data_IF_927614896063
#
_entry.id   IF_927614896063
#
_cell.length_a   1.000
_cell.length_b   1.000
_cell.length_c   1.000
_cell.angle_alpha   90.00
_cell.angle_beta   90.00
_cell.angle_gamma   90.00
#
_symmetry.space_group_name_H-M   'P 1'
#
loop_
_entity.id
_entity.type
_entity.pdbx_description
1 polymer ?
#
# COMPACT_ATOMS: atom_id res chain seq x y z
N UNK A 1 18.36 -4.66 36.73
CA UNK A 1 17.19 -3.23 37.16
C UNK A 1 17.04 -2.43 36.29
N UNK A 2 16.14 -2.99 35.16
CA UNK A 2 15.83 -2.34 33.65
C UNK A 2 15.01 -0.77 34.39
N UNK A 3 15.76 0.18 33.84
CA UNK A 3 15.31 1.79 34.18
C UNK A 3 13.97 1.50 33.37
N UNK A 4 12.62 1.81 33.53
CA UNK A 4 11.73 1.40 32.84
C UNK A 4 11.49 3.42 33.35
N UNK A 5 11.43 3.82 31.84
CA UNK A 5 11.09 5.21 31.85
C UNK A 5 9.97 5.55 32.60
N UNK A 6 9.96 6.12 33.43
CA UNK A 6 8.24 6.69 34.15
C UNK A 6 7.52 7.95 33.56
N UNK A 7 7.87 8.09 32.29
CA UNK A 7 7.37 8.69 31.52
C UNK A 7 6.97 8.38 30.26
N UNK A 8 7.42 6.93 30.08
CA UNK A 8 6.22 6.46 29.23
C UNK A 8 5.35 5.20 29.80
N UNK A 9 5.32 5.14 31.29
CA UNK A 9 4.74 4.20 32.10
C UNK A 9 3.48 5.26 32.04
N UNK A 10 3.56 6.53 32.12
CA UNK A 10 2.04 7.22 32.14
C UNK A 10 1.43 8.14 31.14
N UNK A 11 2.04 7.80 30.45
CA UNK A 11 1.64 8.03 28.91
C UNK A 11 1.24 6.12 28.62
N UNK A 12 1.18 5.66 28.48
CA UNK A 12 0.51 4.04 28.31
C UNK A 12 -0.69 4.26 29.08
N UNK A 13 -0.70 4.70 30.45
CA UNK A 13 -1.64 4.52 31.84
C UNK A 13 -2.87 5.43 30.90
N UNK A 14 -2.39 6.55 30.95
CA UNK A 14 -2.95 7.84 29.63
C UNK A 14 -3.93 6.88 28.40
N UNK A 15 -3.13 6.54 27.94
CA UNK A 15 -4.10 5.69 26.72
C UNK A 15 -4.80 4.43 27.39
N UNK A 16 -4.65 3.80 28.11
CA UNK A 16 -5.22 2.76 28.34
C UNK A 16 -6.65 3.20 29.45
N UNK A 17 -6.57 4.56 29.65
CA UNK A 17 -8.04 5.44 30.54
C UNK A 17 -8.63 5.45 29.54
N UNK A 18 -7.89 6.10 27.80
CA UNK A 18 -8.97 6.79 26.71
C UNK A 18 -9.33 5.22 25.89
N UNK A 19 -8.62 4.30 26.80
CA UNK A 19 -9.34 3.17 26.14
C UNK A 19 -10.68 2.49 26.66
N UNK A 20 -10.69 3.56 27.73
CA UNK A 20 -12.12 2.53 28.65
C UNK A 20 -11.28 0.92 29.77
N UNK A 21 -10.43 0.91 29.33
CA UNK A 21 -10.01 -0.23 30.10
C UNK A 21 -9.11 -0.29 31.76
N UNK A 22 -9.49 1.02 31.76
CA UNK A 22 -8.80 1.59 33.42
C UNK A 22 -9.93 2.74 33.73
N UNK A 23 -10.16 1.95 35.15
CA UNK A 23 -11.70 2.89 36.19
C UNK A 23 -10.79 4.02 36.39
N UNK A 24 -11.53 5.03 36.19
CA UNK A 24 -10.84 6.78 36.64
C UNK A 24 -12.01 7.60 36.64
N UNK A 25 -11.85 8.86 37.82
CA UNK A 25 -12.87 10.07 37.89
C UNK A 25 -12.53 10.89 37.21
N UNK A 26 -11.91 10.80 35.86
CA UNK A 26 -11.81 11.91 35.12
C UNK A 26 -12.21 11.42 33.77
N UNK A 27 -12.85 12.31 33.64
CA UNK A 27 -13.58 12.45 31.86
C UNK A 27 -12.53 13.17 31.00
N UNK A 28 -11.90 11.77 30.10
CA UNK A 28 -10.73 12.57 29.39
C UNK A 28 -11.60 12.06 27.78
N UNK A 29 -11.40 13.04 26.88
CA UNK A 29 -11.71 12.89 25.74
C UNK A 29 -11.07 11.76 25.06
N UNK A 30 -11.51 11.15 24.19
CA UNK A 30 -10.73 10.06 23.14
C UNK A 30 -9.30 10.36 23.10
N UNK A 31 -9.58 11.38 22.22
CA UNK A 31 -8.09 11.97 21.63
C UNK A 31 -7.18 12.59 22.26
N UNK A 32 -7.10 12.90 23.40
CA UNK A 32 -6.26 13.71 24.31
C UNK A 32 -5.32 13.24 24.68
N UNK A 33 -4.48 14.47 24.19
CA UNK A 33 -2.69 13.96 23.81
C UNK A 33 -2.33 13.56 22.45
N UNK A 34 -3.47 13.07 21.47
CA UNK A 34 -3.10 12.47 20.29
C UNK A 34 -3.21 14.15 19.54
N UNK A 35 -4.11 15.13 19.41
CA UNK A 35 -4.67 16.39 19.12
C UNK A 35 -3.54 16.98 19.04
N UNK A 36 -3.17 17.47 17.63
CA UNK A 36 -2.62 18.92 18.00
C UNK A 36 -3.25 20.12 18.57
N UNK A 37 -2.63 21.20 19.48
CA UNK A 37 -3.25 22.54 20.02
C UNK A 37 -3.85 22.93 19.45
N UNK A 38 -3.81 23.23 17.43
CA UNK A 38 -4.68 24.04 16.47
C UNK A 38 -5.87 22.92 16.10
N UNK A 39 -6.19 21.67 16.49
CA UNK A 39 -7.31 21.08 16.18
C UNK A 39 -8.04 20.81 17.27
N UNK A 40 -7.44 21.03 18.55
CA UNK A 40 -8.26 20.93 19.86
C UNK A 40 -9.20 21.02 19.67
N UNK A 41 -10.00 22.93 19.28
CA UNK A 41 -11.07 23.19 18.91
C UNK A 41 -11.78 22.38 18.07
N UNK A 42 -11.30 22.14 16.70
CA UNK A 42 -11.88 20.91 16.20
C UNK A 42 -12.68 19.77 16.70
N UNK A 43 -11.84 18.89 17.50
CA UNK A 43 -12.27 18.15 18.52
C UNK A 43 -13.15 18.26 18.98
N UNK A 44 -13.08 19.22 19.87
CA UNK A 44 -13.99 19.82 21.05
C UNK A 44 -15.60 20.29 20.02
N UNK A 45 -15.33 20.80 18.79
CA UNK A 45 -16.49 21.03 18.37
C UNK A 45 -17.69 19.92 18.08
N UNK A 46 -16.96 19.08 17.89
CA UNK A 46 -17.15 17.56 16.99
C UNK A 46 -18.00 16.78 18.38
N UNK A 47 -17.46 16.82 19.24
CA UNK A 47 -17.91 16.02 20.65
C UNK A 47 -18.86 16.64 21.00
N UNK A 48 -19.17 18.03 20.57
CA UNK A 48 -20.90 18.59 21.10
C UNK A 48 -21.64 18.63 20.01
N UNK A 49 -21.24 17.58 19.03
CA UNK A 49 -22.55 18.07 17.68
C UNK A 49 -23.31 16.40 18.05
N UNK A 50 -24.43 16.17 18.11
CA UNK A 50 -25.43 14.85 19.27
C UNK A 50 -25.47 14.45 17.73
N UNK A 51 -24.63 13.03 18.21
CA UNK A 51 -24.74 11.70 17.08
C UNK A 51 -26.28 11.52 16.37
N UNK A 52 -27.57 11.70 16.54
CA UNK A 52 -28.65 11.71 16.06
C UNK A 52 -29.08 12.01 14.92
N UNK A 53 -28.16 12.72 13.83
CA UNK A 53 -28.41 13.17 12.97
C UNK A 53 -27.65 12.30 11.58
N UNK A 54 -27.97 11.22 10.21
CA UNK A 54 -27.53 10.45 9.92
C UNK A 54 -26.57 11.00 8.98
N UNK A 55 -26.65 12.59 8.60
CA UNK A 55 -25.94 13.38 7.60
C UNK A 55 -24.27 13.71 8.50
N UNK A 56 -24.12 13.91 10.11
CA UNK A 56 -23.02 14.31 10.76
C UNK A 56 -22.06 13.08 10.72
N UNK A 57 -22.52 11.91 10.67
CA UNK A 57 -21.77 10.81 11.03
C UNK A 57 -20.43 10.70 9.28
N UNK A 58 -20.86 11.23 8.33
CA UNK A 58 -19.89 11.24 7.01
C UNK A 58 -19.30 12.34 7.49
N UNK A 59 -19.24 13.90 7.98
CA UNK A 59 -18.59 14.98 8.22
C UNK A 59 -17.63 14.25 9.37
N UNK A 60 -18.33 13.81 10.72
CA UNK A 60 -17.30 13.23 11.34
C UNK A 60 -16.31 12.28 11.29
N UNK A 61 -16.76 11.27 10.51
CA UNK A 61 -15.49 10.18 9.86
C UNK A 61 -14.99 10.50 9.42
N UNK A 62 -15.14 11.99 8.29
CA UNK A 62 -14.26 12.49 7.30
C UNK A 62 -13.03 13.18 7.51
N UNK A 63 -13.25 14.03 8.86
CA UNK A 63 -12.52 14.65 9.88
C UNK A 63 -11.92 13.60 10.57
N UNK A 64 -12.43 12.69 11.23
CA UNK A 64 -11.71 12.20 12.54
C UNK A 64 -10.58 11.71 11.20
N UNK A 65 -10.69 10.75 9.99
CA UNK A 65 -9.93 9.59 9.72
C UNK A 65 -8.68 11.13 9.10
N UNK A 66 -9.25 12.59 8.60
CA UNK A 66 -7.80 13.32 8.03
C UNK A 66 -6.95 13.46 9.26
N UNK A 67 -7.73 13.41 10.45
CA UNK A 67 -6.85 14.01 12.00
C UNK A 67 -6.01 12.94 12.41
N UNK A 68 -6.43 11.57 11.94
CA UNK A 68 -5.78 10.19 12.11
C UNK A 68 -4.46 10.21 11.45
N UNK A 69 -4.89 10.29 9.86
CA UNK A 69 -3.83 10.21 8.89
C UNK A 69 -2.61 11.53 8.80
N UNK A 70 -3.44 12.61 9.53
CA UNK A 70 -1.95 13.48 9.55
C UNK A 70 -1.68 13.45 11.28
N UNK A 71 -2.00 12.88 12.20
CA UNK A 71 -1.05 12.55 13.29
C UNK A 71 -0.39 11.79 12.94
N UNK A 72 -0.70 10.19 12.38
CA UNK A 72 0.08 9.42 11.71
C UNK A 72 1.49 9.76 11.05
N UNK A 73 0.95 10.90 9.92
CA UNK A 73 2.69 11.14 9.58
C UNK A 73 3.54 12.23 10.22
N UNK A 74 2.79 13.16 10.96
CA UNK A 74 3.56 13.31 12.18
C UNK A 74 4.59 12.78 13.46
N UNK A 75 3.62 11.36 14.02
CA UNK A 75 4.37 10.39 14.30
C UNK A 75 5.59 9.99 13.74
N UNK A 76 5.34 9.85 12.42
CA UNK A 76 6.48 8.93 11.88
C UNK A 76 7.25 9.79 11.23
N UNK A 77 7.20 10.95 10.96
CA UNK A 77 8.03 12.19 10.80
C UNK A 77 8.80 12.51 11.73
N UNK A 78 8.09 12.14 13.40
CA UNK A 78 8.86 12.63 14.76
C UNK A 78 9.62 11.60 15.08
N UNK A 79 9.31 10.34 14.78
CA UNK A 79 9.77 9.27 15.40
C UNK A 79 9.20 8.71 17.09
N UNK A 80 8.02 9.36 16.60
CA UNK A 80 6.96 9.10 18.18
C UNK A 80 6.05 7.36 18.02
N UNK A 81 7.10 6.99 18.59
CA UNK A 81 6.97 5.51 18.60
C UNK A 81 5.57 5.07 19.08
N UNK A 82 4.94 5.98 20.36
CA UNK A 82 3.48 5.33 21.10
C UNK A 82 2.40 5.90 19.97
N UNK A 83 2.08 6.48 19.13
CA UNK A 83 1.45 6.72 17.84
C UNK A 83 1.69 5.91 16.77
N UNK A 84 2.61 5.39 16.86
CA UNK A 84 3.23 4.30 15.71
C UNK A 84 1.80 3.01 16.43
N UNK A 85 2.27 2.95 17.65
CA UNK A 85 1.75 1.70 17.85
C UNK A 85 0.02 1.64 17.91
N UNK A 86 -0.33 3.01 17.87
CA UNK A 86 -1.73 3.12 18.05
C UNK A 86 -2.44 2.92 16.30
N UNK A 87 -1.79 3.50 15.37
CA UNK A 87 -2.10 3.19 14.01
C UNK A 87 -1.79 1.45 13.28
N UNK A 88 -1.55 0.53 14.11
CA UNK A 88 -1.02 -0.49 13.83
C UNK A 88 -2.02 -1.29 14.94
N UNK A 89 -2.60 -0.67 15.79
CA UNK A 89 -3.54 -1.81 17.17
C UNK A 89 -3.00 -2.61 17.79
N UNK A 90 -1.48 -2.26 18.21
CA UNK A 90 -0.73 -2.95 19.38
C UNK A 90 -1.38 -2.60 20.77
N UNK A 91 -2.26 -3.73 21.53
CA UNK A 91 -2.71 -3.34 22.25
C UNK A 91 -1.34 -4.01 23.29
N UNK A 92 -1.02 -3.78 24.65
CA UNK A 92 0.38 -4.07 25.72
C UNK A 92 0.38 -5.39 25.75
N UNK A 93 -0.45 -6.17 25.42
CA UNK A 93 -0.21 -7.75 25.42
C UNK A 93 0.78 -8.36 24.35
N UNK A 94 1.14 -8.04 23.24
CA UNK A 94 2.04 -7.91 22.41
C UNK A 94 3.06 -6.88 21.85
N UNK A 95 3.55 -6.22 22.23
CA UNK A 95 4.43 -5.20 22.71
C UNK A 95 6.33 -6.05 23.01
N UNK A 96 6.43 -6.91 21.57
CA UNK A 96 7.51 -6.92 21.85
C UNK A 96 8.59 -6.26 20.93
N UNK A 97 9.94 -6.06 21.27
CA UNK A 97 10.06 -4.86 19.91
C UNK A 97 10.30 -5.13 18.95
N UNK A 98 10.22 -6.45 18.25
CA UNK A 98 9.70 -6.61 16.62
C UNK A 98 9.01 -6.07 16.23
N UNK A 99 7.18 -5.97 16.61
CA UNK A 99 6.31 -5.28 16.49
C UNK A 99 6.56 -3.58 15.76
N UNK A 100 7.19 -2.63 16.59
CA UNK A 100 7.08 -1.59 16.20
C UNK A 100 8.55 -1.34 14.33
N UNK A 101 9.08 -2.59 14.54
CA UNK A 101 10.69 -2.89 13.48
C UNK A 101 9.74 -2.73 12.50
N UNK A 102 9.01 -4.00 12.43
CA UNK A 102 7.79 -4.53 11.30
C UNK A 102 7.70 -3.47 10.30
N UNK A 103 7.00 -2.40 10.15
CA UNK A 103 6.38 -1.19 9.75
C UNK A 103 7.63 -1.07 9.14
N UNK A 104 8.73 -0.14 9.78
CA UNK A 104 9.81 0.19 9.55
C UNK A 104 10.75 -0.89 8.61
N UNK A 105 11.03 -1.60 8.35
CA UNK A 105 11.50 -2.98 7.55
C UNK A 105 10.92 -3.08 6.47
N UNK A 106 9.38 -3.35 6.56
CA UNK A 106 8.43 -3.08 5.07
C UNK A 106 8.79 -1.69 4.27
N UNK A 107 8.45 -0.94 4.86
CA UNK A 107 9.03 1.04 4.23
C UNK A 107 10.33 0.46 3.65
N UNK A 108 11.51 -0.18 4.45
CA UNK A 108 12.77 -0.19 3.80
C UNK A 108 12.66 -1.14 2.31
N UNK A 109 12.23 -2.02 2.81
CA UNK A 109 11.98 -3.29 1.54
C UNK A 109 11.22 -2.55 0.78
N UNK A 110 10.24 -1.69 0.58
CA UNK A 110 9.73 -0.65 -0.79
C UNK A 110 10.60 0.68 -0.96
N UNK A 111 11.49 0.73 -0.16
CA UNK A 111 12.34 1.87 -0.74
C UNK A 111 13.28 1.43 -1.30
N UNK A 112 13.72 0.18 -1.63
CA UNK A 112 14.85 -0.52 -1.90
C UNK A 112 15.95 0.28 -2.40
N UNK A 113 16.20 0.84 -1.51
CA UNK A 113 17.34 2.01 -2.03
C UNK A 113 17.09 2.84 -3.05
N UNK A 114 16.00 3.22 -3.40
CA UNK A 114 16.05 4.04 -4.24
C UNK A 114 15.71 3.43 -5.64
N UNK A 115 15.59 2.09 -5.92
CA UNK A 115 14.96 1.71 -7.10
C UNK A 115 13.55 1.00 -7.06
N UNK A 116 12.94 0.66 -8.56
CA UNK A 116 11.89 0.57 -8.61
C UNK A 116 11.72 -0.22 -7.97
N UNK A 117 10.31 -0.59 -6.83
CA UNK A 117 9.99 -2.25 -5.83
C UNK A 117 9.10 -2.77 -6.74
N UNK A 118 9.16 -4.04 -7.09
CA UNK A 118 8.18 -5.35 -8.29
C UNK A 118 7.95 -5.68 -7.27
N UNK A 119 6.52 -6.03 -6.94
CA UNK A 119 5.70 -6.81 -6.29
C UNK A 119 5.46 -7.83 -6.85
N UNK A 120 5.56 -8.87 -6.22
CA UNK A 120 4.27 -10.22 -7.00
C UNK A 120 4.07 -10.71 -5.69
N UNK A 121 2.33 -10.34 -5.35
CA UNK A 121 1.63 -10.84 -4.67
C UNK A 121 0.77 -12.09 -4.71
N UNK A 122 0.91 -13.55 -4.24
CA UNK A 122 0.72 -14.56 -4.61
C UNK A 122 0.30 -15.66 -3.67
N UNK A 123 -0.72 -16.54 -3.73
CA UNK A 123 -0.81 -17.37 -2.63
C UNK A 123 -2.33 -18.09 -2.81
N UNK A 124 -3.31 -18.76 -2.33
CA UNK A 124 -4.24 -19.45 -2.40
C UNK A 124 -5.83 -18.55 -2.62
N UNK A 125 -6.39 -18.67 -3.42
CA UNK A 125 -7.91 -17.67 -3.65
C UNK A 125 -8.10 -17.32 -2.28
N UNK A 126 -8.70 -16.25 -2.36
CA UNK A 126 -9.58 -15.69 -1.14
C UNK A 126 -8.70 -15.59 0.32
N UNK A 127 -6.85 -15.47 0.19
CA UNK A 127 -6.09 -15.49 0.98
C UNK A 127 -6.01 -14.13 1.42
N UNK A 128 -6.64 -12.85 1.18
CA UNK A 128 -6.62 -11.40 1.32
C UNK A 128 -5.27 -11.20 1.08
N UNK A 129 -5.06 -11.26 -0.25
CA UNK A 129 -3.02 -10.80 -0.93
C UNK A 129 -3.91 -9.16 -1.25
N UNK A 130 -5.10 -9.26 -1.64
CA UNK A 130 -5.15 -7.45 -1.91
C UNK A 130 -5.23 -6.94 -0.71
N UNK A 131 -5.82 -6.94 0.09
CA UNK A 131 -6.11 -6.73 1.82
C UNK A 131 -4.19 -6.08 1.57
N UNK A 132 -3.58 -6.87 2.19
CA UNK A 132 -2.13 -6.94 2.11
C UNK A 132 -1.20 -5.82 1.17
N UNK A 133 -1.65 -5.53 -0.08
CA UNK A 133 -1.17 -4.82 -1.36
C UNK A 133 -1.39 -3.46 -0.93
N UNK A 134 -3.01 -3.17 -0.37
CA UNK A 134 -3.91 -2.31 0.36
C UNK A 134 -2.72 -1.77 1.22
N UNK A 135 -2.42 -2.44 2.15
CA UNK A 135 -1.97 -2.13 3.39
C UNK A 135 -0.39 -1.52 3.24
N UNK A 136 0.20 -1.84 2.76
CA UNK A 136 1.21 -1.98 1.67
C UNK A 136 1.43 -0.08 0.77
N UNK A 137 0.25 -0.28 -0.18
CA UNK A 137 0.01 1.29 0.16
C UNK A 137 -0.50 2.50 1.00
N UNK A 138 -0.95 1.80 2.33
CA UNK A 138 -1.49 2.67 2.81
C UNK A 138 0.10 3.33 3.65
N UNK A 139 0.92 2.31 3.77
CA UNK A 139 2.15 2.46 4.67
C UNK A 139 3.17 3.22 3.55
N UNK A 140 3.32 3.48 2.23
CA UNK A 140 3.80 4.17 1.40
C UNK A 140 3.23 5.43 1.46
N UNK A 141 1.81 5.78 1.50
CA UNK A 141 1.72 7.15 1.64
C UNK A 141 2.31 7.59 2.67
N UNK A 142 2.86 7.37 3.87
CA UNK A 142 3.35 7.83 4.65
C UNK A 142 4.72 7.74 5.01
N UNK A 143 5.27 7.94 3.92
CA UNK A 143 6.50 7.94 3.29
C UNK A 143 6.56 8.93 2.53
N UNK A 144 6.11 8.69 1.09
CA UNK A 144 5.94 9.97 -0.02
C UNK A 144 4.81 10.60 0.12
N UNK A 145 5.45 11.75 0.08
CA UNK A 145 4.00 12.21 0.29
C UNK A 145 3.54 12.99 -1.34
N UNK A 146 2.20 13.18 -1.17
CA UNK A 146 1.72 13.21 -3.21
C UNK A 146 1.73 12.14 -3.57
N UNK A 147 1.85 10.66 -3.25
CA UNK A 147 1.95 9.61 -3.99
C UNK A 147 0.37 9.08 -4.76
N UNK A 148 0.55 9.48 -5.96
CA UNK A 148 -0.40 8.68 -6.68
C UNK A 148 -0.48 7.61 -7.10
N UNK A 149 -1.72 6.87 -7.15
CA UNK A 149 -1.77 5.21 -6.87
C UNK A 149 -2.71 5.10 -7.56
N UNK A 150 -2.24 4.04 -8.38
CA UNK A 150 -2.75 4.00 -10.43
C UNK A 150 -3.26 2.48 -9.79
N UNK A 151 -4.17 1.97 -10.69
CA UNK A 151 -4.63 1.08 -10.72
C UNK A 151 -5.97 0.07 -11.54
N UNK A 152 -6.06 -1.01 -11.66
CA UNK A 152 -6.91 -1.57 -12.42
C UNK A 152 -7.98 -1.79 -11.97
N UNK A 153 -8.11 -2.31 -10.57
CA UNK A 153 -9.30 -2.08 -9.07
C UNK A 153 -9.80 -1.27 -8.72
N UNK A 154 -10.88 -1.00 -8.18
CA UNK A 154 -11.61 0.38 -7.48
C UNK A 154 -10.83 -0.23 -5.98
N UNK A 155 -10.11 0.80 -5.18
CA UNK A 155 -10.29 0.90 -4.24
C UNK A 155 -10.62 2.29 -3.50
N UNK A 156 -10.62 2.67 -2.29
CA UNK A 156 -10.77 4.39 -1.95
C UNK A 156 -9.16 4.94 -2.05
N UNK A 157 -8.46 4.02 -2.30
CA UNK A 157 -7.00 4.66 -2.04
C UNK A 157 -6.62 5.07 -3.78
N UNK A 158 -7.01 4.24 -4.47
CA UNK A 158 -6.66 4.54 -6.09
C UNK A 158 -6.95 6.21 -6.25
N UNK A 159 -6.32 6.63 -6.87
CA UNK A 159 -6.39 7.84 -7.63
C UNK A 159 -6.71 7.89 -8.95
N UNK A 160 -6.18 7.40 -9.46
CA UNK A 160 -6.23 7.22 -10.91
C UNK A 160 -6.30 5.91 -11.64
N UNK A 161 -7.73 5.32 -12.19
CA UNK A 161 -8.26 4.14 -12.29
C UNK A 161 -7.59 3.48 -14.20
N UNK A 162 -6.73 2.58 -14.20
CA UNK A 162 -6.13 2.55 -15.51
C UNK A 162 -6.75 1.11 -16.05
N UNK A 163 -7.56 0.39 -16.87
CA UNK A 163 -7.95 -0.51 -17.35
C UNK A 163 -7.48 -1.15 -18.52
N UNK A 164 -6.23 -0.54 -18.97
CA UNK A 164 -5.36 -1.38 -19.94
C UNK A 164 -3.66 -0.82 -19.77
N UNK A 165 -3.11 -1.69 -20.64
CA UNK A 165 -1.65 -0.73 -20.63
C UNK A 165 -1.26 0.54 -21.33
N UNK A 166 -2.12 0.68 -22.42
CA UNK A 166 -1.97 2.10 -22.85
C UNK A 166 -2.00 3.26 -21.99
N UNK A 167 -3.40 2.99 -20.98
CA UNK A 167 -3.80 4.10 -20.39
C UNK A 167 -2.68 4.03 -19.18
N UNK A 168 -2.48 3.15 -18.46
CA UNK A 168 -1.77 2.85 -17.76
C UNK A 168 0.01 3.87 -18.05
N UNK A 169 0.38 3.45 -19.56
CA UNK A 169 1.63 4.24 -20.12
C UNK A 169 1.44 5.69 -20.00
N UNK A 170 0.25 6.17 -20.25
CA UNK A 170 -0.19 7.40 -20.30
C UNK A 170 -0.30 8.57 -19.41
N UNK A 171 -1.03 7.60 -18.46
CA UNK A 171 -0.82 7.89 -16.52
C UNK A 171 0.32 8.17 -16.04
N UNK A 172 1.30 7.16 -16.55
CA UNK A 172 2.75 7.39 -15.68
C UNK A 172 3.22 8.69 -16.58
N UNK A 173 3.09 9.12 -17.61
CA UNK A 173 3.74 9.79 -18.63
C UNK A 173 3.12 11.19 -17.81
N UNK A 174 1.84 10.81 -17.95
CA UNK A 174 1.27 13.07 -17.26
C UNK A 174 1.48 13.25 -15.97
N UNK A 175 1.69 12.31 -15.42
CA UNK A 175 2.42 12.71 -14.08
C UNK A 175 3.69 12.09 -13.68
N UNK A 176 4.37 12.04 -14.44
CA UNK A 176 6.07 12.02 -14.01
C UNK A 176 6.77 11.94 -13.38
N UNK A 177 6.52 13.59 -12.44
CA UNK A 177 7.30 13.92 -11.52
C UNK A 177 7.41 14.08 -9.87
N UNK A 178 5.84 13.48 -10.15
CA UNK A 178 4.89 12.39 -9.00
C UNK A 178 5.34 11.47 -8.48
N UNK A 179 5.64 11.24 -7.05
CA UNK A 179 5.72 9.33 -6.92
C UNK A 179 4.77 8.77 -7.21
N UNK A 180 4.50 7.37 -7.80
CA UNK A 180 3.56 6.85 -7.73
C UNK A 180 3.80 5.53 -7.59
N UNK A 181 2.67 4.88 -6.83
CA UNK A 181 2.38 3.17 -6.87
C UNK A 181 1.51 2.72 -8.07
N UNK A 182 1.92 1.95 -8.52
CA UNK A 182 0.82 1.17 -9.01
C UNK A 182 0.32 -0.65 -9.34
N UNK A 183 -0.82 -0.71 -8.98
CA UNK A 183 -1.29 -2.03 -8.07
C UNK A 183 -1.84 -2.52 -9.74
N UNK A 184 -1.81 -4.03 -10.03
CA UNK A 184 -2.54 -4.57 -10.91
C UNK A 184 -3.05 -5.73 -10.48
N UNK A 185 -4.21 -5.80 -10.05
CA UNK A 185 -5.13 -6.84 -9.77
C UNK A 185 -5.28 -8.14 -10.72
N UNK A 186 -6.26 -9.37 -10.35
CA UNK A 186 -6.05 -10.34 -11.12
C UNK A 186 -5.30 -10.64 -12.31
N UNK A 187 -3.65 -10.54 -11.66
CA UNK A 187 -2.60 -10.48 -12.33
C UNK A 187 -2.25 -12.30 -12.86
N UNK A 188 -3.00 -13.32 -11.97
CA UNK A 188 -3.10 -14.70 -12.71
C UNK A 188 -3.60 -14.92 -13.85
N UNK A 189 -4.88 -13.76 -14.27
CA UNK A 189 -5.45 -13.94 -15.31
C UNK A 189 -4.72 -13.51 -16.45
N UNK A 190 -4.53 -11.70 -15.93
CA UNK A 190 -3.87 -10.63 -17.28
C UNK A 190 -2.39 -11.15 -17.50
N UNK A 191 -1.82 -11.53 -16.57
CA UNK A 191 -0.32 -12.09 -16.71
C UNK A 191 -0.32 -13.93 -16.71
N UNK A 192 -1.42 -14.54 -16.98
CA UNK A 192 -0.94 -15.83 -17.26
C UNK A 192 -0.27 -16.52 -18.91
N UNK A 193 0.95 -17.10 -18.00
CA UNK A 193 2.17 -17.23 -18.97
C UNK A 193 1.90 -18.00 -20.09
N UNK A 194 0.47 -18.42 -20.40
CA UNK A 194 -0.32 -19.43 -21.74
C UNK A 194 -0.66 -18.21 -22.46
N UNK A 195 -1.54 -17.76 -22.38
CA UNK A 195 -2.23 -16.51 -23.05
C UNK A 195 -1.73 -15.14 -23.42
N UNK A 196 -0.77 -15.05 -22.35
CA UNK A 196 -0.54 -13.14 -22.37
C UNK A 196 1.56 -13.21 -22.61
N UNK A 197 1.65 -14.22 -22.63
CA UNK A 197 2.98 -13.99 -22.54
C UNK A 197 3.67 -13.50 -23.70
N UNK A 198 3.31 -13.34 -24.90
CA UNK A 198 3.58 -11.77 -25.84
C UNK A 198 3.77 -10.71 -25.31
N UNK A 199 2.09 -10.38 -24.57
CA UNK A 199 2.18 -9.04 -24.27
C UNK A 199 2.71 -8.66 -23.23
N UNK A 200 3.25 -9.73 -21.94
CA UNK A 200 3.92 -9.58 -21.22
C UNK A 200 5.49 -9.15 -21.07
N UNK A 201 5.97 -9.87 -22.68
CA UNK A 201 6.99 -9.68 -22.84
C UNK A 201 6.94 -8.43 -23.46
N UNK A 202 6.67 -7.49 -24.47
CA UNK A 202 6.30 -6.74 -25.37
C UNK A 202 5.94 -5.07 -25.21
N UNK A 203 4.98 -5.44 -23.80
CA UNK A 203 3.99 -4.10 -22.95
C UNK A 203 5.02 -3.92 -22.14
N UNK A 204 4.56 -5.01 -20.92
CA UNK A 204 4.88 -4.93 -19.52
C UNK A 204 6.47 -4.46 -19.44
N UNK A 205 6.65 -5.89 -19.74
CA UNK A 205 8.36 -5.86 -19.67
C UNK A 205 9.22 -4.10 -19.77
N UNK A 206 8.72 -4.17 -21.00
CA UNK A 206 9.44 -2.57 -21.39
C UNK A 206 8.85 -1.52 -20.52
N UNK A 207 7.81 -1.09 -20.31
CA UNK A 207 7.50 -0.65 -19.49
C UNK A 207 7.71 -0.56 -18.10
N UNK A 208 7.37 -1.52 -17.44
CA UNK A 208 8.44 -1.78 -16.38
C UNK A 208 9.62 -1.33 -16.47
N UNK A 209 10.57 -1.43 -16.59
CA UNK A 209 11.82 -1.34 -16.65
C UNK A 209 11.80 0.46 -17.22
N UNK A 210 11.16 0.87 -17.37
CA UNK A 210 11.08 2.55 -17.25
C UNK A 210 10.18 3.34 -16.02
N UNK A 211 9.32 2.51 -15.97
CA UNK A 211 8.57 3.42 -14.91
C UNK A 211 9.69 3.94 -13.34
N UNK A 212 10.77 2.79 -13.05
CA UNK A 212 11.80 4.13 -12.16
C UNK A 212 12.00 5.42 -13.10
N UNK A 213 11.91 5.49 -14.29
CA UNK A 213 12.69 6.69 -14.59
C UNK A 213 11.03 7.80 -14.54
N UNK A 214 9.97 7.33 -14.68
CA UNK A 214 8.57 7.87 -14.66
C UNK A 214 8.07 8.18 -13.16
N UNK A 215 9.14 7.93 -12.40
CA UNK A 215 8.61 8.80 -10.72
C UNK A 215 7.77 7.51 -10.17
N UNK A 216 7.64 6.08 -10.70
CA UNK A 216 7.09 5.13 -9.74
C UNK A 216 8.04 4.85 -9.01
N UNK A 217 7.69 4.56 -7.70
CA UNK A 217 8.29 4.20 -6.74
C UNK A 217 8.02 2.34 -5.97
N UNK A 218 6.96 2.10 -6.31
CA UNK A 218 6.67 0.90 -6.44
C UNK A 218 5.43 0.43 -7.55
N UNK A 219 5.53 -1.31 -7.97
CA UNK A 219 4.26 -1.87 -8.92
C UNK A 219 4.24 -2.87 -7.59
N UNK A 220 2.73 -3.43 -7.70
CA UNK A 220 2.60 -4.72 -7.57
C UNK A 220 1.28 -5.38 -8.17
N UNK A 221 1.96 -6.43 -8.59
CA UNK A 221 0.95 -7.44 -9.88
C UNK A 221 0.62 -8.68 -8.18
N UNK A 222 -1.11 -9.16 -8.28
CA UNK A 222 -1.80 -9.78 -7.51
C UNK A 222 -1.97 -11.00 -8.09
N UNK A 223 -1.58 -11.87 -8.10
CA UNK A 223 -1.79 -12.83 -8.68
C UNK A 223 -2.87 -14.16 -7.58
N UNK A 224 -3.45 -14.99 -8.14
CA UNK A 224 -4.00 -16.13 -7.49
C UNK A 224 -2.69 -17.45 -6.93
N UNK A 225 -2.02 -17.58 -8.03
CA UNK A 225 -0.75 -18.83 -7.83
C UNK A 225 0.45 -18.46 -8.49
N UNK A 226 1.58 -18.53 -7.91
CA UNK A 226 2.98 -18.26 -8.61
C UNK A 226 2.80 -19.35 -9.52
N UNK A 227 2.14 -20.10 -10.12
CA UNK A 227 1.98 -21.42 -11.08
C UNK A 227 1.28 -20.55 -12.75
N UNK A 228 0.48 -19.79 -12.70
CA UNK A 228 0.35 -19.39 -14.00
C UNK A 228 0.82 -18.13 -14.43
N UNK A 229 1.20 -16.97 -13.11
CA UNK A 229 1.99 -15.93 -13.74
C UNK A 229 3.00 -16.13 -14.39
N UNK A 230 3.50 -15.57 -15.41
CA UNK A 230 4.03 -15.29 -16.69
C UNK A 230 5.75 -14.97 -15.85
N UNK A 231 6.60 -16.33 -16.32
CA UNK A 231 8.18 -15.71 -15.93
C UNK A 231 8.68 -15.09 -16.21
N UNK A 232 8.04 -13.37 -16.67
CA UNK A 232 9.19 -12.96 -17.05
C UNK A 232 8.94 -11.98 -15.88
N UNK A 233 7.43 -11.83 -15.08
CA UNK A 233 7.03 -10.79 -14.10
C UNK A 233 7.92 -11.17 -12.89
N UNK A 234 8.02 -13.11 -12.83
CA UNK A 234 8.56 -13.29 -11.84
C UNK A 234 9.99 -13.14 -11.21
N UNK A 235 10.32 -13.26 -12.87
CA UNK A 235 12.07 -12.58 -12.90
C UNK A 235 12.58 -11.13 -12.46
N UNK A 236 11.26 -10.12 -12.84
CA UNK A 236 11.16 -9.00 -12.85
C UNK A 236 10.95 -8.37 -10.70
N UNK A 237 10.68 -9.53 -10.30
CA UNK A 237 10.31 -9.40 -8.59
C UNK A 237 11.20 -8.67 -8.16
N UNK A 238 11.53 -8.00 -7.00
CA UNK A 238 12.29 -7.83 -6.26
C UNK A 238 11.85 -7.73 -5.20
N UNK A 239 10.46 -7.93 -5.06
CA UNK A 239 9.37 -8.21 -3.49
C UNK A 239 8.38 -9.62 -3.14
N UNK A 240 8.39 -10.42 -3.14
CA UNK A 240 7.43 -11.31 -3.69
C UNK A 240 7.26 -11.85 -2.06
N UNK A 241 5.55 -11.67 -2.12
CA UNK A 241 4.51 -11.97 -0.95
C UNK A 241 3.65 -13.06 -0.99
N UNK A 242 3.99 -13.69 -0.25
CA UNK A 242 3.28 -15.27 -0.16
C UNK A 242 2.76 -15.52 0.87
N UNK A 243 1.12 -15.67 0.20
CA UNK A 243 0.02 -15.53 1.76
C UNK A 243 -0.39 -17.45 1.48
N UNK A 244 -0.11 -18.59 2.12
CA UNK A 244 0.04 -19.63 2.72
C UNK A 244 -1.69 -19.61 3.34
N UNK A 245 -2.10 -18.60 4.07
CA UNK A 245 -3.05 -18.44 4.72
C UNK A 245 -3.99 -17.13 4.75
N UNK A 246 -5.32 -16.64 5.13
CA UNK A 246 -5.84 -15.46 5.44
C UNK A 246 -5.17 -14.72 6.61
N UNK A 247 -4.33 -15.10 7.17
CA UNK A 247 -3.55 -14.95 8.26
C UNK A 247 -2.45 -14.74 8.28
N UNK A 248 -1.41 -14.87 7.47
CA UNK A 248 -0.47 -16.00 7.61
C UNK A 248 0.18 -14.78 5.88
N UNK A 249 1.42 -14.11 6.13
CA UNK A 249 2.10 -13.14 4.93
C UNK A 249 3.80 -13.58 4.74
N UNK A 250 3.86 -14.12 4.10
CA UNK A 250 5.88 -13.88 4.04
C UNK A 250 6.46 -13.52 2.92
N UNK A 251 7.48 -12.50 3.06
CA UNK A 251 8.18 -11.90 1.84
C UNK A 251 9.20 -12.40 1.90
N UNK A 252 9.48 -12.52 0.46
CA UNK A 252 11.05 -13.13 -0.24
C UNK A 252 11.11 -11.99 -0.96
N UNK A 253 12.74 -12.02 -1.21
CA UNK A 253 13.93 -11.66 -2.00
C UNK A 253 13.62 -11.98 -3.73
N UNK A 254 13.17 -12.60 -3.79
CA UNK A 254 13.40 -13.42 -5.67
C UNK A 254 12.18 -14.63 -5.34
N UNK A 255 11.69 -14.17 -6.71
CA UNK A 255 10.59 -15.32 -7.22
C UNK A 255 11.69 -16.21 -8.44
N UNK A 256 11.94 -17.18 -8.53
CA UNK A 256 12.76 -17.92 -9.33
C UNK A 256 11.53 -18.46 -10.67
N UNK A 257 11.75 -18.03 -11.72
CA UNK A 257 10.99 -17.80 -12.88
C UNK A 257 10.14 -19.47 -13.36
N UNK A 258 10.91 -20.15 -12.64
CA UNK A 258 10.22 -21.65 -13.14
C UNK A 258 9.80 -22.61 -11.94
N UNK A 259 9.39 -21.56 -10.84
CA UNK A 259 9.47 -21.64 -9.47
C UNK A 259 7.68 -20.83 -9.33
N UNK A 260 7.09 -22.05 -8.58
CA UNK A 260 5.68 -21.89 -7.93
C UNK A 260 5.78 -21.36 -6.96
N UNK A 261 6.78 -20.98 -5.86
CA UNK A 261 7.07 -20.54 -4.73
C UNK A 261 8.31 -19.76 -4.58
N UNK A 262 8.45 -18.28 -4.04
CA UNK A 262 8.95 -17.32 -3.74
C UNK A 262 10.40 -17.68 -2.90
N UNK A 263 11.77 -17.65 -2.62
CA UNK A 263 12.97 -17.80 -2.04
C UNK A 263 13.49 -16.21 -1.51
N UNK A 264 14.06 -17.18 -0.61
CA UNK A 264 14.86 -15.80 0.23
C UNK A 264 14.00 -15.08 1.40
N UNK A 265 13.81 -15.69 2.02
CA UNK A 265 12.83 -15.39 3.16
C UNK A 265 13.89 -14.11 3.95
N UNK A 266 12.68 -12.83 4.01
CA UNK A 266 13.57 -11.73 4.34
C UNK A 266 13.41 -11.48 5.96
N UNK A 267 12.45 -12.38 6.67
CA UNK A 267 11.45 -12.32 7.80
C UNK A 267 12.57 -13.39 8.83
N UNK A 268 12.35 -13.53 9.90
CA UNK A 268 12.76 -14.73 10.43
C UNK A 268 11.46 -15.99 10.93
N UNK A 269 10.42 -15.51 10.08
CA UNK A 269 9.83 -16.34 10.00
C UNK A 269 8.19 -15.59 9.48
N UNK A 270 7.22 -16.52 9.48
CA UNK A 270 5.89 -15.66 9.26
C UNK A 270 5.09 -14.89 9.49
N UNK A 271 4.98 -13.70 9.26
CA UNK A 271 3.75 -12.77 9.77
C UNK A 271 2.22 -13.00 10.14
N UNK A 272 2.28 -13.47 11.44
CA UNK A 272 0.84 -13.76 11.54
C UNK A 272 0.28 -11.98 12.43
N UNK A 273 -1.31 -12.18 11.91
CA UNK A 273 -1.76 -10.93 12.54
C UNK A 273 -1.39 -9.61 11.72
N UNK A 274 -1.04 -9.15 10.50
CA UNK A 274 -1.04 -7.87 10.04
C UNK A 274 -2.91 -7.22 10.16
N UNK A 275 -2.51 -6.15 10.38
CA UNK A 275 -3.92 -5.56 10.39
C UNK A 275 -4.13 -5.42 8.97
N UNK A 276 -5.59 -5.30 8.97
CA UNK A 276 -6.64 -5.52 7.69
C UNK A 276 -6.20 -3.72 7.25
N UNK A 277 -6.08 -3.72 6.32
CA UNK A 277 -5.49 -2.67 5.29
C UNK A 277 -7.04 -1.63 5.81
N UNK A 278 -6.90 -0.64 6.05
CA UNK A 278 -8.12 0.67 6.32
C UNK A 278 -8.69 0.98 4.85
N UNK A 279 -8.24 0.37 3.74
CA UNK A 279 -8.57 0.56 2.47
C UNK A 279 -9.76 0.10 2.03
N UNK A 280 -10.92 0.85 1.77
CA UNK A 280 -11.93 0.27 1.60
C UNK A 280 -12.06 -0.23 0.06
N UNK A 281 -12.28 -1.78 -0.26
CA UNK A 281 -12.48 -2.32 -1.88
C UNK A 281 -13.45 -3.49 -1.86
N UNK A 282 -13.92 -3.60 -3.25
CA UNK A 282 -14.88 -5.16 -3.55
C UNK A 282 -13.67 -6.33 -3.66
N UNK A 283 -13.37 -7.03 -2.60
CA UNK A 283 -12.85 -8.33 -3.53
C UNK A 283 -13.56 -9.08 -4.26
N UNK A 284 -14.27 -8.78 -5.18
CA UNK A 284 -15.10 -9.63 -5.53
C UNK A 284 -15.36 -8.77 -7.01
N UNK A 285 -14.51 -7.37 -7.21
CA UNK A 285 -14.45 -6.54 -8.46
C UNK A 285 -13.34 -7.48 -9.59
N UNK A 286 -13.85 -7.46 -10.57
CA UNK A 286 -13.60 -7.81 -11.72
C UNK A 286 -12.46 -7.48 -12.56
N UNK A 287 -12.00 -6.20 -12.02
CA UNK A 287 -10.03 -5.71 -12.16
C UNK A 287 -9.91 -5.51 -13.37
N UNK A 288 -10.26 -5.65 -14.69
CA UNK A 288 -10.36 -5.47 -16.23
C UNK A 288 -9.09 -5.25 -16.73
N UNK A 289 -8.56 -6.07 -17.20
CA UNK A 289 -7.04 -5.50 -18.23
C UNK A 289 -6.87 -5.78 -19.74
N UNK A 290 -6.31 -4.81 -20.32
CA UNK A 290 -6.46 -4.64 -21.68
C UNK A 290 -4.79 -4.65 -22.06
N UNK A 291 -4.69 -5.68 -23.05
CA UNK A 291 -2.70 -5.47 -23.65
C UNK A 291 -2.83 -4.45 -25.11
N UNK A 292 -3.38 -2.78 -25.14
CA UNK A 292 -3.08 -2.17 -25.65
C UNK A 292 -2.28 -1.22 -26.31
N UNK A 293 -1.05 -1.17 -25.71
CA UNK A 293 0.17 -0.68 -25.43
C UNK A 293 0.99 -0.77 -27.47
N UNK A 294 0.70 0.16 -27.68
CA UNK A 294 2.07 0.20 -28.98
C UNK A 294 3.12 -0.40 -28.50
N UNK A 295 3.21 -2.16 -29.72
CA UNK A 295 4.54 -2.35 -29.76
C UNK A 295 5.82 -1.50 -30.42
N UNK A 296 6.72 -1.77 -29.71
CA UNK A 296 8.19 -0.52 -29.99
C UNK A 296 7.98 0.79 -29.66
N UNK A 297 6.99 0.98 -28.71
CA UNK A 297 6.87 2.77 -28.50
C UNK A 297 8.28 2.94 -27.78
N UNK A 298 8.87 1.97 -26.98
CA UNK A 298 10.09 2.65 -26.31
C UNK A 298 11.31 2.36 -27.25
N UNK A 299 11.12 2.05 -29.01
CA UNK A 299 12.12 2.17 -30.07
C UNK A 299 12.71 3.60 -30.84
N UNK A 300 11.30 4.24 -30.64
CA UNK A 300 11.61 5.65 -31.15
C UNK A 300 12.31 6.39 -30.25
N UNK A 301 12.75 7.62 -31.21
CA UNK A 301 13.87 8.29 -30.77
C UNK A 301 12.60 9.55 -30.25
N UNK A 302 12.15 9.53 -28.92
CA UNK A 302 11.50 10.48 -28.80
C UNK A 302 11.83 10.91 -27.41
N UNK A 303 11.49 11.89 -27.03
CA UNK A 303 11.97 12.27 -25.25
C UNK A 303 10.45 12.14 -24.50
N UNK A 304 10.65 12.30 -23.31
CA UNK A 304 9.27 12.26 -22.32
C UNK A 304 8.50 12.84 -23.03
N UNK A 305 8.18 14.33 -23.03
CA UNK A 305 6.85 15.19 -23.80
C UNK A 305 6.48 14.50 -25.08
N UNK A 306 7.41 14.27 -25.74
CA UNK A 306 7.57 13.73 -27.32
C UNK A 306 6.71 12.50 -27.33
N UNK A 307 6.80 11.59 -26.31
CA UNK A 307 6.39 10.24 -25.96
C UNK A 307 4.97 10.26 -25.73
N UNK A 308 4.86 11.01 -24.45
CA UNK A 308 3.32 11.36 -23.93
C UNK A 308 2.32 11.98 -25.10
N UNK A 309 3.01 12.80 -26.66
CA UNK A 309 2.00 13.43 -27.37
C UNK A 309 2.00 12.58 -28.50
N UNK A 310 2.61 11.06 -28.57
CA UNK A 310 2.67 10.43 -29.43
C UNK A 310 1.52 9.23 -29.18
N UNK A 311 2.06 9.16 -27.82
CA UNK A 311 0.35 7.84 -26.86
C UNK A 311 -0.82 8.39 -27.24
N UNK A 312 -0.90 9.78 -27.05
CA UNK A 312 -1.97 10.46 -26.89
C UNK A 312 -2.83 10.62 -27.84
N UNK A 313 -1.95 11.09 -29.33
CA UNK A 313 -2.25 11.11 -30.54
C UNK A 313 -3.29 9.64 -30.94
N UNK A 314 -1.99 9.05 -31.11
CA UNK A 314 -2.68 7.76 -31.57
C UNK A 314 -3.54 6.84 -31.17
N UNK A 315 -3.67 7.02 -29.88
CA UNK A 315 -4.31 6.25 -28.50
C UNK A 315 -4.26 4.87 -29.29
N UNK A 316 -4.93 3.63 -28.05
CA UNK A 316 -4.52 2.43 -28.01
C UNK A 316 -4.05 1.46 -29.27
N UNK A 317 -3.50 1.01 -29.23
CA UNK A 317 -3.38 -0.33 -30.55
C UNK A 317 -4.55 -1.26 -29.99
N UNK A 318 -5.34 -1.14 -31.36
CA UNK A 318 -6.73 -1.78 -31.81
C UNK A 318 -6.24 -3.46 -32.46
#
# INVERSE_FOLDING_TARGET
MSDIDEGMLTAAKLAEQLAGNIETERDLDLNAGAISPSDVSASVFLDGLDPDTEDDSELLSLVDRTLQSRQASEAIRSGNSLLLSHLVGVTEQDLDASALTLPVRIIDLLKNNGALTTILAAGDPNTGKTNTVWLLVELARTVWDDLLVISNARAGAVDERVTSCHDLALTLLEHRDRPKAVVIDEGSTHFDARTNSYEVASQWSPLLKRMSKLGTEFTAVIGHTGKDVDPEVKRLTSLALYKSDPKVVEFYDTWPADSDRPIGQLFGGDLHHLEPTGVEYDPDEPAPWSWDLRSNLFALDLDWPELHAELRDRGPDT
#
